data_IF_094075655078
#
_entry.id   IF_094075655078
#
_cell.length_a   1.000
_cell.length_b   1.000
_cell.length_c   1.000
_cell.angle_alpha   90.00
_cell.angle_beta   90.00
_cell.angle_gamma   90.00
#
_symmetry.space_group_name_H-M   'P 1'
#
loop_
_entity.id
_entity.type
_entity.pdbx_description
1 polymer ?
#
# COMPACT_ATOMS: atom_id res chain seq x y z
N UNK A 1 0.63 -8.75 28.42
CA UNK A 1 -0.09 -9.12 26.69
C UNK A 1 0.20 -10.53 26.32
N UNK A 2 -0.14 -10.96 25.48
CA UNK A 2 -0.43 -12.46 25.07
C UNK A 2 0.83 -12.22 23.47
N UNK A 3 1.35 -12.28 23.18
CA UNK A 3 2.49 -11.97 22.01
C UNK A 3 1.58 -12.38 20.83
N UNK A 4 0.27 -12.74 20.76
CA UNK A 4 -0.72 -12.51 19.52
C UNK A 4 -1.36 -11.16 19.84
N UNK A 5 -1.83 -10.16 21.05
CA UNK A 5 -2.05 -9.10 20.71
C UNK A 5 -1.22 -8.03 20.30
N UNK A 6 0.17 -8.44 20.40
CA UNK A 6 1.23 -7.41 20.12
C UNK A 6 1.23 -7.62 18.03
N UNK A 7 0.65 -8.95 17.64
CA UNK A 7 0.59 -8.88 15.83
C UNK A 7 -0.49 -8.69 15.37
N UNK A 8 -1.77 -8.18 16.10
CA UNK A 8 -2.50 -7.26 15.78
C UNK A 8 -2.58 -5.98 15.86
N UNK A 9 -1.92 -5.46 16.94
CA UNK A 9 -1.94 -4.49 16.72
C UNK A 9 -1.14 -3.91 16.41
N UNK A 10 0.25 -4.88 15.38
CA UNK A 10 1.07 -4.83 14.21
C UNK A 10 0.14 -4.76 12.56
N UNK A 11 -0.25 -5.43 12.65
CA UNK A 11 -1.10 -5.28 11.67
C UNK A 11 -1.83 -4.36 11.29
N UNK A 12 -2.95 -3.61 12.63
CA UNK A 12 -3.66 -2.57 12.73
C UNK A 12 -2.93 -1.14 12.54
N UNK A 13 -1.10 -1.72 12.59
CA UNK A 13 -0.58 0.19 12.76
C UNK A 13 0.02 -0.31 11.19
N UNK A 14 0.13 -1.35 10.38
CA UNK A 14 0.86 -1.30 8.96
C UNK A 14 -0.40 -1.05 8.33
N UNK A 15 -1.65 -1.49 8.10
CA UNK A 15 -2.93 -0.87 7.68
C UNK A 15 -3.10 0.56 7.81
N UNK A 16 -3.14 1.39 9.14
CA UNK A 16 -3.00 2.49 9.25
C UNK A 16 -1.62 3.52 8.21
N UNK A 17 -0.58 2.81 8.63
CA UNK A 17 0.67 2.94 7.48
C UNK A 17 -0.12 3.20 5.53
N UNK A 18 -0.34 2.25 5.34
CA UNK A 18 -0.87 1.82 4.43
C UNK A 18 -1.91 2.77 3.48
N UNK A 19 -2.52 2.94 4.61
CA UNK A 19 -3.66 4.10 3.95
C UNK A 19 -3.17 5.33 4.03
N UNK A 20 -2.11 5.98 5.03
CA UNK A 20 -1.52 7.13 5.22
C UNK A 20 -0.74 7.79 3.80
N UNK A 21 -0.25 6.55 3.47
CA UNK A 21 0.49 6.55 1.92
C UNK A 21 -0.31 6.83 0.87
N UNK A 22 -1.19 5.68 1.21
CA UNK A 22 -2.15 6.03 0.01
C UNK A 22 -3.02 7.44 -0.52
N UNK A 23 -3.41 7.85 0.74
CA UNK A 23 -3.49 9.27 0.90
C UNK A 23 -2.63 10.38 0.44
N UNK A 24 -1.61 10.03 1.20
CA UNK A 24 -0.38 10.93 0.63
C UNK A 24 -0.02 11.38 -1.20
N UNK A 25 -0.34 10.01 -2.04
CA UNK A 25 -0.08 9.42 -3.27
C UNK A 25 -0.89 10.49 -3.64
N UNK A 26 -2.26 11.16 -2.87
CA UNK A 26 -3.14 12.04 -4.11
C UNK A 26 -2.81 13.20 -3.55
N UNK A 27 -1.94 13.45 -2.87
CA UNK A 27 -1.50 14.86 -3.12
C UNK A 27 -0.22 15.30 -4.12
N UNK A 28 0.06 14.22 -4.62
CA UNK A 28 1.21 13.91 -5.39
C UNK A 28 0.67 13.93 -7.18
N UNK A 29 0.25 14.98 -7.51
CA UNK A 29 -0.23 14.47 -8.91
C UNK A 29 0.80 14.82 -9.82
N UNK A 30 2.09 13.86 -10.06
CA UNK A 30 2.87 13.94 -10.80
C UNK A 30 2.38 14.52 -12.31
N UNK A 31 1.43 14.24 -13.21
CA UNK A 31 0.97 14.66 -14.11
C UNK A 31 0.74 15.62 -14.35
N UNK A 32 0.56 16.81 -13.07
CA UNK A 32 0.41 17.94 -13.15
C UNK A 32 1.86 18.46 -13.60
N UNK A 33 3.17 17.74 -13.46
CA UNK A 33 4.67 18.75 -13.31
C UNK A 33 5.22 18.56 -14.57
N UNK A 34 4.22 17.31 -15.42
CA UNK A 34 4.26 17.56 -17.20
C UNK A 34 3.85 18.73 -17.92
N UNK A 35 4.67 19.05 -18.12
CA UNK A 35 3.90 20.02 -19.61
C UNK A 35 3.01 20.12 -20.62
N UNK A 36 2.12 20.52 -20.71
CA UNK A 36 1.28 20.81 -21.56
C UNK A 36 2.16 20.90 -23.18
N UNK A 37 2.18 20.18 -24.09
CA UNK A 37 2.77 20.14 -25.23
C UNK A 37 2.32 21.36 -26.17
N UNK A 38 1.07 21.50 -25.85
CA UNK A 38 0.14 22.68 -26.48
C UNK A 38 0.89 23.86 -26.41
N UNK A 39 2.04 24.23 -25.28
CA UNK A 39 2.27 25.22 -24.30
C UNK A 39 3.70 25.66 -25.60
N UNK A 40 4.20 25.01 -26.30
CA UNK A 40 4.89 25.67 -26.89
C UNK A 40 5.38 24.77 -28.85
N UNK A 41 4.26 23.57 -28.93
CA UNK A 41 4.67 22.83 -30.56
C UNK A 41 2.92 22.47 -30.76
N UNK A 42 2.44 23.37 -30.97
CA UNK A 42 1.18 22.49 -31.13
C UNK A 42 1.35 21.58 -32.60
N UNK A 43 0.62 19.99 -32.52
CA UNK A 43 0.58 19.37 -33.73
C UNK A 43 2.08 18.69 -33.72
N UNK A 44 2.96 18.72 -32.79
CA UNK A 44 4.64 18.04 -33.38
C UNK A 44 3.87 16.45 -32.55
N UNK A 45 4.78 15.93 -33.42
CA UNK A 45 4.10 14.19 -32.80
C UNK A 45 4.90 13.96 -31.11
N UNK A 46 5.90 15.21 -30.74
CA UNK A 46 6.40 15.30 -29.17
C UNK A 46 4.95 15.23 -28.50
N UNK A 47 4.10 16.31 -28.71
CA UNK A 47 2.52 16.61 -27.95
C UNK A 47 2.08 14.88 -27.88
N UNK A 48 2.24 14.03 -28.78
CA UNK A 48 1.22 12.81 -28.65
C UNK A 48 1.65 12.03 -27.89
N UNK A 49 3.35 11.91 -27.71
CA UNK A 49 4.24 10.95 -27.11
C UNK A 49 3.88 11.40 -25.41
N UNK A 50 3.89 12.99 -25.34
CA UNK A 50 3.60 13.87 -23.88
C UNK A 50 1.94 13.12 -23.31
N UNK A 51 1.40 13.16 -23.81
CA UNK A 51 -0.13 12.93 -23.43
C UNK A 51 0.05 11.42 -23.53
N UNK A 52 0.58 10.14 -24.01
CA UNK A 52 0.43 9.17 -23.92
C UNK A 52 1.25 8.91 -22.47
N UNK A 53 2.54 9.63 -22.50
CA UNK A 53 2.96 9.50 -20.53
C UNK A 53 2.37 10.39 -19.41
N UNK A 54 2.01 11.07 -19.67
CA UNK A 54 0.93 11.67 -18.73
C UNK A 54 0.21 10.65 -18.41
N UNK A 55 -0.68 9.93 -19.36
CA UNK A 55 -1.85 9.08 -19.42
C UNK A 55 -1.56 7.62 -18.52
N UNK A 56 -0.50 7.30 -18.93
CA UNK A 56 0.33 5.98 -18.50
C UNK A 56 0.73 6.39 -16.92
N UNK A 57 1.41 7.60 -16.63
CA UNK A 57 1.93 8.01 -15.37
C UNK A 57 0.33 8.29 -14.26
N UNK A 58 -1.02 8.34 -14.97
CA UNK A 58 -2.16 8.26 -13.98
C UNK A 58 -2.55 7.39 -13.74
N UNK A 59 -2.40 6.44 -14.76
CA UNK A 59 -2.78 4.77 -14.45
C UNK A 59 -2.01 4.26 -13.73
N UNK A 60 -1.03 4.65 -13.45
CA UNK A 60 0.37 4.04 -12.56
C UNK A 60 0.25 4.43 -10.79
N UNK A 61 -0.38 5.68 -10.83
CA UNK A 61 -0.91 6.08 -10.09
C UNK A 61 -1.84 5.49 -9.08
N UNK A 62 -2.76 5.49 -10.23
CA UNK A 62 -4.20 4.90 -9.83
C UNK A 62 -4.17 3.49 -9.04
N UNK A 63 -3.14 2.48 -10.05
CA UNK A 63 -3.18 1.11 -9.63
C UNK A 63 -2.36 1.38 -8.49
N UNK A 64 -1.24 1.90 -7.89
CA UNK A 64 -0.94 1.82 -6.67
C UNK A 64 -1.50 2.16 -5.82
N UNK A 65 -1.87 3.46 -6.10
CA UNK A 65 -3.07 3.45 -4.73
C UNK A 65 -4.07 2.62 -4.66
N UNK A 66 -5.08 1.80 -5.59
CA UNK A 66 -6.06 0.65 -5.68
C UNK A 66 -5.04 -0.27 -4.91
N UNK A 67 -4.32 -0.72 -5.69
CA UNK A 67 -3.28 -2.08 -4.72
C UNK A 67 -3.21 -1.49 -3.06
N UNK A 68 -2.90 -0.26 -2.40
CA UNK A 68 -2.46 -0.14 -1.21
C UNK A 68 -3.62 0.13 -0.54
N UNK A 69 -4.97 0.45 -1.04
CA UNK A 69 -6.15 0.49 -0.41
C UNK A 69 -6.88 -1.22 -0.33
N UNK A 70 -6.76 -2.02 -1.15
CA UNK A 70 -6.74 -3.13 -0.88
C UNK A 70 -5.99 -4.15 0.04
N UNK A 71 -4.70 -3.93 -0.03
CA UNK A 71 -3.93 -4.18 1.00
C UNK A 71 -4.31 -4.29 2.55
N UNK A 72 -4.52 -2.36 2.92
CA UNK A 72 -5.20 -1.86 4.04
C UNK A 72 -6.22 -3.04 4.73
N UNK A 73 -7.54 -2.78 3.33
CA UNK A 73 -8.45 -3.53 3.67
C UNK A 73 -8.49 -4.77 4.20
N UNK A 74 -7.46 -6.05 3.57
CA UNK A 74 -7.04 -6.87 3.91
C UNK A 74 -6.91 -7.35 5.11
N UNK A 75 -5.66 -6.21 5.18
CA UNK A 75 -5.19 -6.15 6.72
C UNK A 75 -6.36 -5.82 7.93
N UNK A 76 -7.21 -5.12 7.54
CA UNK A 76 -8.71 -4.90 8.45
C UNK A 76 -9.62 -5.77 8.41
N UNK A 77 -9.71 -6.80 7.47
CA UNK A 77 -10.19 -8.08 7.79
C UNK A 77 -9.36 -9.11 8.01
N UNK A 78 -8.48 -9.55 8.24
CA UNK A 78 -7.76 -10.16 9.00
C UNK A 78 -7.71 -9.90 10.72
N UNK A 79 -7.57 -8.67 10.87
CA UNK A 79 -7.85 -8.54 12.08
C UNK A 79 -8.90 -8.68 12.90
N UNK A 80 -9.93 -8.04 11.71
CA UNK A 80 -11.37 -8.35 12.54
C UNK A 80 -11.77 -9.92 12.98
N UNK A 81 -11.58 -11.07 11.73
CA UNK A 81 -11.91 -12.27 12.23
C UNK A 81 -10.86 -12.73 12.88
N UNK A 82 -10.01 -12.13 13.14
CA UNK A 82 -8.74 -12.74 14.45
C UNK A 82 -8.86 -12.16 15.84
N UNK A 83 -9.84 -10.70 15.95
CA UNK A 83 -10.51 -10.60 17.36
C UNK A 83 -11.48 -11.40 17.93
N UNK A 84 -12.29 -11.50 16.66
CA UNK A 84 -13.96 -12.47 16.29
C UNK A 84 -13.39 -13.83 17.04
N UNK A 85 -12.30 -14.75 16.60
CA UNK A 85 -12.05 -16.09 17.58
C UNK A 85 -10.36 -16.52 18.05
N UNK A 86 -10.51 -15.58 18.51
CA UNK A 86 -9.40 -15.97 20.06
C UNK A 86 -8.42 -16.99 19.66
N UNK A 87 -9.15 -18.12 19.79
CA UNK A 87 -8.52 -19.84 19.96
C UNK A 87 -7.52 -19.93 18.53
N UNK A 88 -8.51 -19.29 17.75
CA UNK A 88 -7.85 -19.97 16.36
C UNK A 88 -6.68 -18.81 15.79
N UNK A 89 -6.85 -17.63 16.06
CA UNK A 89 -5.63 -16.33 16.56
C UNK A 89 -4.62 -17.12 16.99
N UNK A 90 -4.25 -17.79 18.57
CA UNK A 90 -3.66 -18.11 19.04
C UNK A 90 -2.94 -19.32 18.10
N UNK A 91 -3.61 -20.50 17.47
CA UNK A 91 -3.04 -21.03 16.66
C UNK A 91 -2.02 -20.77 15.35
N UNK A 92 -2.90 -19.61 14.77
CA UNK A 92 -2.41 -19.30 13.78
C UNK A 92 -0.55 -18.13 13.76
N UNK A 93 -1.32 -17.47 14.70
CA UNK A 93 -0.09 -16.77 14.73
C UNK A 93 0.98 -17.02 15.93
N UNK A 94 0.22 -18.34 16.82
CA UNK A 94 1.40 -18.50 17.80
C UNK A 94 2.46 -19.44 17.47
N UNK A 95 2.48 -20.04 16.04
CA UNK A 95 3.12 -21.03 15.42
C UNK A 95 4.66 -20.14 14.45
N UNK A 96 5.03 -18.73 14.68
CA UNK A 96 6.19 -18.17 14.29
C UNK A 96 6.90 -18.02 15.91
N UNK A 97 8.37 -19.24 15.66
CA UNK A 97 9.28 -19.15 16.54
C UNK A 97 9.65 -17.62 16.29
N UNK A 98 10.67 -17.09 17.93
CA UNK A 98 11.35 -15.58 17.32
C UNK A 98 12.43 -16.17 16.17
N UNK A 99 12.41 -14.88 15.07
CA UNK A 99 13.33 -15.09 14.25
C UNK A 99 14.54 -14.41 15.40
N UNK A 100 15.06 -15.22 15.79
CA UNK A 100 16.47 -14.40 16.97
C UNK A 100 16.93 -15.85 17.86
N UNK A 101 16.69 -16.92 18.43
CA UNK A 101 17.68 -17.68 18.59
C UNK A 101 17.92 -19.16 17.61
N UNK A 102 18.95 -18.57 16.93
CA UNK A 102 19.80 -19.63 16.32
C UNK A 102 21.37 -19.53 18.01
N UNK A 103 21.29 -20.10 19.13
CA UNK A 103 21.87 -20.45 19.41
C UNK A 103 23.89 -20.73 19.26
N UNK A 104 24.89 -20.53 19.40
CA UNK A 104 25.56 -21.13 18.83
C UNK A 104 25.99 -22.29 19.30
N UNK A 105 25.74 -23.72 18.08
CA UNK A 105 26.98 -24.87 18.02
C UNK A 105 27.45 -25.04 16.64
#
# INVERSE_FOLDING_TARGET
MSGYQVVIDKLRETGRAASRVADGMRGVDCAAALPGGDAGMPGAACVGKLAALRQAWTWREDSIRTRLRSHASSLSMAVDAYTAHEDQAARDLGAAPPAGMRGPV
#
